data_IF_664264853077
#
_entry.id   IF_664264853077
#
_cell.length_a   1.000
_cell.length_b   1.000
_cell.length_c   1.000
_cell.angle_alpha   90.00
_cell.angle_beta   90.00
_cell.angle_gamma   90.00
#
_symmetry.space_group_name_H-M   'P 1'
#
loop_
_entity.id
_entity.type
_entity.pdbx_description
1 polymer ?
#
# COMPACT_ATOMS: atom_id res chain seq x y z
N UNK A 1 23.15 4.77 -27.51
CA UNK A 1 23.91 3.67 -26.04
C UNK A 1 22.92 3.90 -24.93
N UNK A 2 22.48 2.54 -24.33
CA UNK A 2 21.62 2.42 -23.16
C UNK A 2 23.02 2.11 -21.75
N UNK A 3 22.33 2.28 -20.82
CA UNK A 3 22.83 2.59 -19.55
C UNK A 3 21.90 1.40 -18.53
N UNK A 4 22.43 0.55 -17.58
CA UNK A 4 22.10 -0.50 -17.10
C UNK A 4 21.91 0.80 -15.83
N UNK A 5 20.03 0.30 -15.39
CA UNK A 5 19.81 1.18 -14.32
C UNK A 5 20.30 0.65 -13.52
N UNK A 6 20.52 0.18 -12.45
CA UNK A 6 20.78 -0.65 -11.55
C UNK A 6 23.04 -0.15 -11.27
N UNK A 7 23.92 -0.53 -12.24
CA UNK A 7 25.05 -0.75 -12.22
C UNK A 7 25.74 0.61 -12.98
N UNK A 8 24.71 1.13 -13.92
CA UNK A 8 25.29 2.13 -14.82
C UNK A 8 26.56 1.12 -16.53
N UNK A 9 26.83 0.07 -15.97
CA UNK A 9 27.26 -0.26 -17.13
C UNK A 9 26.40 -0.28 -18.61
N UNK A 10 27.34 -0.82 -19.28
CA UNK A 10 26.44 -0.97 -20.89
C UNK A 10 25.66 -1.95 -21.00
N UNK A 11 24.51 -2.14 -21.41
CA UNK A 11 23.38 -3.07 -21.13
C UNK A 11 23.63 -3.57 -21.95
N UNK A 12 23.47 -5.32 -21.90
CA UNK A 12 23.26 -6.47 -22.52
C UNK A 12 21.89 -6.78 -23.26
N UNK A 13 21.37 -6.15 -23.22
CA UNK A 13 19.55 -6.76 -23.77
C UNK A 13 18.54 -6.82 -23.51
N UNK A 14 18.92 -7.25 -21.73
CA UNK A 14 17.59 -7.11 -20.65
C UNK A 14 16.81 -5.97 -20.55
N UNK A 15 15.33 -5.91 -20.14
CA UNK A 15 15.00 -4.60 -19.68
C UNK A 15 13.53 -5.15 -19.03
N UNK A 16 13.21 -3.91 -18.94
CA UNK A 16 11.71 -4.33 -17.74
C UNK A 16 10.70 -3.28 -18.37
N UNK A 17 9.17 -3.51 -18.63
CA UNK A 17 8.18 -2.83 -18.65
C UNK A 17 7.78 -2.62 -17.83
N UNK A 18 7.56 -1.41 -16.75
CA UNK A 18 6.42 -1.24 -15.67
C UNK A 18 5.57 -1.10 -16.26
N UNK A 19 4.59 -1.98 -15.52
CA UNK A 19 2.79 -2.29 -15.12
C UNK A 19 2.33 -0.68 -15.67
N UNK A 20 1.22 -0.29 -15.94
CA UNK A 20 0.20 -1.69 -16.63
C UNK A 20 0.05 -1.93 -17.71
N UNK A 21 1.42 -0.93 -18.09
CA UNK A 21 2.02 -1.20 -19.72
C UNK A 21 2.20 -2.41 -20.45
N UNK A 22 1.46 -2.81 -21.78
CA UNK A 22 2.01 -3.55 -23.07
C UNK A 22 2.61 -3.02 -23.29
N UNK A 23 3.85 -4.33 -23.57
CA UNK A 23 4.90 -4.44 -25.05
C UNK A 23 4.40 -3.54 -26.41
N UNK A 24 3.64 -3.55 -26.46
CA UNK A 24 3.01 -3.10 -28.01
C UNK A 24 2.93 -1.57 -27.64
N UNK A 25 2.54 -0.85 -26.53
CA UNK A 25 2.24 0.29 -26.35
C UNK A 25 3.39 1.61 -26.82
N UNK A 26 3.13 2.47 -27.59
CA UNK A 26 3.85 3.43 -27.85
C UNK A 26 4.63 4.23 -26.99
N UNK A 27 4.33 4.13 -25.50
CA UNK A 27 4.70 4.96 -24.52
C UNK A 27 5.90 4.04 -24.04
N UNK A 28 5.85 2.60 -24.05
CA UNK A 28 7.22 1.69 -23.73
C UNK A 28 8.25 2.18 -23.79
N UNK A 29 8.79 2.84 -25.12
CA UNK A 29 10.02 2.88 -25.71
C UNK A 29 10.94 4.10 -24.66
N UNK A 30 9.60 5.11 -24.31
CA UNK A 30 10.53 5.98 -23.07
C UNK A 30 10.25 5.41 -21.45
N UNK A 31 9.61 4.34 -21.49
CA UNK A 31 9.42 3.98 -20.00
C UNK A 31 10.38 3.19 -19.93
N UNK A 32 10.76 1.99 -20.58
CA UNK A 32 11.05 0.71 -20.38
C UNK A 32 12.85 0.90 -20.29
N UNK A 33 13.32 0.56 -19.00
CA UNK A 33 14.32 -0.22 -18.31
C UNK A 33 14.99 -0.51 -18.37
N UNK A 34 16.33 -0.59 -18.86
CA UNK A 34 17.39 -1.14 -19.14
C UNK A 34 18.46 -1.85 -18.25
N UNK A 35 18.89 -2.78 -18.23
CA UNK A 35 19.94 -3.60 -17.67
C UNK A 35 20.98 -4.34 -18.56
N UNK A 36 22.20 -4.39 -17.90
CA UNK A 36 23.72 -5.34 -18.07
C UNK A 36 22.96 -6.83 -17.95
N UNK A 37 22.63 -6.84 -17.17
CA UNK A 37 21.96 -8.82 -16.88
C UNK A 37 21.20 -8.85 -16.11
N UNK A 38 20.66 -10.35 -15.93
CA UNK A 38 19.39 -10.71 -15.74
C UNK A 38 19.29 -10.51 -13.83
N UNK A 39 20.54 -10.52 -13.13
CA UNK A 39 20.87 -9.96 -11.43
C UNK A 39 20.23 -8.76 -11.32
N UNK A 40 21.07 -7.69 -12.23
CA UNK A 40 20.57 -6.01 -11.96
C UNK A 40 19.19 -5.92 -12.49
N UNK A 41 18.64 -6.74 -13.48
CA UNK A 41 17.11 -6.99 -13.72
C UNK A 41 16.15 -7.25 -12.36
N UNK A 42 17.05 -8.25 -11.87
CA UNK A 42 15.98 -8.81 -10.60
C UNK A 42 16.18 -7.75 -9.27
N UNK A 43 17.47 -7.31 -8.87
CA UNK A 43 17.11 -6.67 -8.12
C UNK A 43 16.19 -5.25 -8.33
N UNK A 44 16.23 -4.59 -9.70
CA UNK A 44 15.33 -3.61 -9.94
C UNK A 44 13.75 -4.18 -9.60
N UNK A 45 13.64 -5.29 -10.59
CA UNK A 45 12.08 -6.26 -10.07
C UNK A 45 12.01 -6.38 -8.79
N UNK A 46 12.50 -6.82 -8.17
CA UNK A 46 12.19 -6.84 -6.97
C UNK A 46 11.77 -5.55 -5.94
N UNK A 47 12.47 -4.41 -6.14
CA UNK A 47 12.76 -3.16 -5.54
C UNK A 47 11.51 -2.48 -6.26
N UNK A 48 10.88 -2.96 -7.26
CA UNK A 48 9.95 -2.23 -8.08
C UNK A 48 8.37 -3.11 -7.22
N UNK A 49 8.85 -4.26 -6.94
CA UNK A 49 7.76 -5.04 -6.42
C UNK A 49 7.50 -4.27 -4.45
N UNK A 50 8.02 -4.42 -4.12
CA UNK A 50 8.09 -3.83 -2.74
C UNK A 50 8.02 -2.55 -2.81
N UNK A 51 8.36 -1.51 -3.67
CA UNK A 51 7.36 -0.34 -4.00
C UNK A 51 6.32 0.11 -4.44
N UNK A 52 5.24 -1.09 -5.01
CA UNK A 52 4.45 -0.97 -5.79
C UNK A 52 3.60 -1.89 -5.33
N UNK A 53 3.43 -3.01 -3.75
CA UNK A 53 3.03 -3.20 -2.76
C UNK A 53 2.50 -2.06 -2.15
N UNK A 54 1.07 -2.32 -1.86
CA UNK A 54 0.63 -1.05 -0.77
C UNK A 54 1.32 -1.60 0.95
N UNK A 55 3.06 -1.43 1.24
CA UNK A 55 3.67 -1.77 1.92
C UNK A 55 2.92 -1.09 3.43
N UNK A 56 2.07 -1.29 3.85
CA UNK A 56 1.50 -1.02 5.05
C UNK A 56 1.95 -1.19 6.24
N UNK A 57 2.32 -0.27 6.95
CA UNK A 57 3.40 0.60 7.63
C UNK A 57 3.10 -0.60 8.80
N UNK A 58 3.49 -0.63 9.91
CA UNK A 58 3.24 -1.03 11.49
C UNK A 58 2.16 -0.31 11.91
N UNK A 59 2.04 0.75 12.31
CA UNK A 59 1.16 1.69 12.31
C UNK A 59 -0.26 1.21 11.49
N UNK A 60 -0.17 1.50 10.34
CA UNK A 60 -1.60 1.39 9.54
C UNK A 60 -2.08 -0.57 10.14
N UNK A 61 -1.43 -1.39 10.73
CA UNK A 61 -1.90 -2.49 10.48
C UNK A 61 -2.16 -2.27 11.80
N UNK A 62 -1.33 -1.76 12.80
CA UNK A 62 -2.29 -1.44 13.81
C UNK A 62 -3.34 -0.93 13.92
N UNK A 63 -3.60 0.05 12.90
CA UNK A 63 -4.69 1.12 12.80
C UNK A 63 -5.78 -0.07 12.31
N UNK A 64 -5.75 -0.59 11.25
CA UNK A 64 -6.55 -1.37 11.28
C UNK A 64 -7.19 -2.77 11.78
N UNK A 65 -6.13 -3.16 13.12
CA UNK A 65 -7.02 -4.07 14.05
C UNK A 65 -7.81 -2.81 15.27
N UNK A 66 -7.18 -1.99 14.80
CA UNK A 66 -8.07 -1.26 15.94
C UNK A 66 -9.84 -0.92 15.45
N UNK A 67 -9.68 -1.27 14.21
CA UNK A 67 -10.96 -1.04 13.41
C UNK A 67 -12.39 -2.15 13.77
N UNK A 68 -11.30 -3.38 13.77
CA UNK A 68 -11.78 -4.53 14.29
C UNK A 68 -13.15 -4.22 15.46
N UNK A 69 -12.68 -3.51 16.44
CA UNK A 69 -13.54 -3.34 17.59
C UNK A 69 -14.83 -2.23 17.47
N UNK A 70 -14.76 -1.43 16.68
CA UNK A 70 -16.05 -0.46 16.44
C UNK A 70 -17.12 -1.19 15.63
N UNK A 71 -16.29 -1.75 14.39
CA UNK A 71 -16.59 -2.86 13.10
C UNK A 71 -17.91 -3.14 13.66
N UNK A 72 -17.33 -4.35 14.80
CA UNK A 72 -18.27 -5.32 15.63
C UNK A 72 -19.07 -4.92 15.97
N UNK A 73 -18.98 -3.79 16.95
CA UNK A 73 -19.99 -3.54 17.45
C UNK A 73 -21.07 -2.37 17.01
N UNK A 74 -20.66 -2.22 15.57
CA UNK A 74 -21.78 -1.68 14.43
C UNK A 74 -22.41 -2.98 13.78
N UNK A 75 -21.70 -4.05 13.33
CA UNK A 75 -22.16 -5.10 12.98
C UNK A 75 -23.67 -5.72 13.90
N UNK A 76 -23.05 -5.97 15.43
CA UNK A 76 -24.06 -6.41 16.23
C UNK A 76 -25.25 -5.86 16.59
N UNK A 77 -25.00 -4.16 16.34
CA UNK A 77 -26.05 -3.38 16.48
C UNK A 77 -26.97 -3.75 15.35
N UNK A 78 -26.71 -3.85 13.95
CA UNK A 78 -27.92 -4.07 12.56
C UNK A 78 -27.92 -5.52 12.46
N UNK A 79 -27.61 -6.18 13.49
CA UNK A 79 -27.98 -7.58 13.32
C UNK A 79 -26.88 -8.25 12.61
N UNK A 80 -26.71 -9.51 13.07
CA UNK A 80 -25.45 -10.55 12.67
C UNK A 80 -26.46 -11.88 11.88
N UNK A 81 -27.87 -11.89 11.60
CA UNK A 81 -28.47 -12.89 11.25
C UNK A 81 -28.52 -13.06 10.15
N UNK A 82 -28.17 -12.45 9.69
CA UNK A 82 -28.18 -11.69 7.68
C UNK A 82 -27.01 -11.52 7.84
N UNK A 83 -26.46 -11.71 6.25
CA UNK A 83 -25.44 -11.80 5.34
C UNK A 83 -24.67 -10.61 5.11
N UNK A 84 -23.80 -10.11 5.03
CA UNK A 84 -23.31 -8.62 4.69
C UNK A 84 -24.07 -8.66 3.26
N UNK A 85 -23.99 -9.33 2.08
CA UNK A 85 -24.42 -9.01 1.45
C UNK A 85 -26.41 -8.97 0.76
N UNK A 86 -27.33 -8.74 2.23
CA UNK A 86 -28.02 -8.39 2.49
C UNK A 86 -28.29 -7.12 2.98
N UNK A 87 -27.41 -6.94 3.56
CA UNK A 87 -27.12 -5.09 4.15
C UNK A 87 -28.04 -4.13 2.84
N UNK A 88 -28.38 -3.15 3.87
CA UNK A 88 -29.02 -2.05 3.05
C UNK A 88 -27.41 -0.73 2.10
N UNK A 89 -27.87 -0.10 1.57
CA UNK A 89 -26.87 0.52 0.72
C UNK A 89 -26.22 1.52 2.01
N UNK A 90 -27.61 1.86 3.05
CA UNK A 90 -26.94 2.71 3.97
C UNK A 90 -26.25 2.11 5.29
N UNK A 91 -26.62 0.78 5.14
CA UNK A 91 -25.61 0.44 6.46
C UNK A 91 -24.56 -0.01 5.87
N UNK A 92 -24.06 -0.42 4.82
CA UNK A 92 -22.80 -0.60 3.90
C UNK A 92 -21.74 0.32 3.87
N UNK A 93 -22.20 1.85 3.86
CA UNK A 93 -21.95 3.20 3.87
C UNK A 93 -21.32 3.61 5.19
N UNK A 94 -22.29 3.10 6.26
CA UNK A 94 -21.88 3.57 7.49
C UNK A 94 -20.78 2.32 8.16
N UNK A 95 -21.10 1.06 7.84
CA UNK A 95 -19.85 0.51 7.98
C UNK A 95 -18.59 0.68 7.52
N UNK A 96 -18.61 0.99 6.48
CA UNK A 96 -17.25 2.02 5.73
C UNK A 96 -16.80 2.88 6.31
N UNK A 97 -18.10 4.20 7.22
CA UNK A 97 -17.57 5.22 7.84
C UNK A 97 -16.91 4.93 8.86
N UNK A 98 -17.62 3.77 9.56
CA UNK A 98 -16.80 3.10 11.00
C UNK A 98 -15.37 2.94 11.33
N UNK A 99 -15.21 1.78 9.72
CA UNK A 99 -13.91 1.55 10.00
C UNK A 99 -13.05 2.44 9.55
N UNK A 100 -13.10 3.58 8.47
CA UNK A 100 -12.12 4.65 8.50
C UNK A 100 -12.29 5.92 9.58
N UNK A 101 -13.28 5.62 10.29
CA UNK A 101 -12.88 6.91 11.21
C UNK A 101 -12.16 6.14 12.31
N UNK A 102 -12.47 5.08 12.89
CA UNK A 102 -11.31 3.75 13.84
C UNK A 102 -10.21 4.37 13.50
N UNK A 103 -9.58 3.72 11.90
CA UNK A 103 -8.51 3.86 11.58
C UNK A 103 -7.90 5.68 11.21
N UNK A 104 -8.58 6.35 11.29
CA UNK A 104 -7.98 7.72 11.22
C UNK A 104 -7.88 8.08 13.02
N UNK A 105 -9.00 7.43 14.05
CA UNK A 105 -8.86 7.94 15.24
C UNK A 105 -7.42 7.48 15.49
N UNK A 106 -7.00 5.76 15.46
CA UNK A 106 -6.02 5.31 15.95
C UNK A 106 -4.87 6.57 15.31
N UNK A 107 -4.80 6.69 13.99
CA UNK A 107 -3.61 7.35 13.91
C UNK A 107 -3.44 8.84 14.04
N UNK A 108 -4.42 9.51 14.45
CA UNK A 108 -4.23 10.56 15.12
C UNK A 108 -3.65 10.44 16.57
N UNK A 109 -4.65 9.39 17.63
CA UNK A 109 -4.20 9.10 18.62
C UNK A 109 -2.39 8.95 18.34
N UNK A 110 -2.30 7.94 17.93
CA UNK A 110 -0.52 7.91 17.99
C UNK A 110 0.10 9.32 17.74
N UNK A 111 0.15 10.39 16.80
CA UNK A 111 0.52 11.21 16.47
C UNK A 111 0.72 12.24 17.87
N UNK A 112 -0.29 12.10 18.87
CA UNK A 112 -0.46 12.72 20.10
C UNK A 112 0.16 12.14 21.17
N UNK A 113 1.04 10.68 21.47
CA UNK A 113 1.87 10.05 21.62
C UNK A 113 3.52 10.38 21.19
N UNK A 114 3.47 10.40 19.78
CA UNK A 114 4.68 10.47 19.27
C UNK A 114 5.62 11.79 19.88
N UNK A 115 4.41 13.31 20.59
CA UNK A 115 5.02 14.79 20.71
C UNK A 115 5.21 14.64 22.08
N UNK A 116 4.76 13.58 22.99
CA UNK A 116 4.89 12.96 24.33
C UNK A 116 6.71 12.56 24.65
N UNK A 117 7.30 11.90 23.63
CA UNK A 117 8.72 11.22 23.85
C UNK A 117 9.44 11.87 23.36
N UNK A 118 9.71 13.26 23.15
CA UNK A 118 10.55 14.10 22.64
C UNK A 118 10.73 15.25 23.89
N UNK A 119 9.74 15.20 25.02
CA UNK A 119 10.27 15.86 26.03
C UNK A 119 11.31 15.15 26.98
N UNK A 120 12.38 15.17 27.09
CA UNK A 120 13.72 14.75 27.83
C UNK A 120 14.24 16.14 28.15
N UNK A 121 13.65 16.50 29.47
CA UNK A 121 14.76 17.71 29.87
C UNK A 121 15.88 17.10 29.83
N UNK A 122 16.96 18.36 29.43
CA UNK A 122 18.36 18.71 29.22
C UNK A 122 19.11 18.31 30.42
#
# INVERSE_FOLDING_TARGET
MRICFVCKRETHGFGFIPPPLRASHPANRKMMKYFCSMKCQGIYSNAYKENNMIDLTKNEKEAIESALKPLGEYVTEIGMDRPVSSYSREEVLCLIEVAVTAYFDFMQGKASETENLEVLPC
#
